data_IF_010999583385
#
_entry.id   IF_010999583385
#
_cell.length_a   1.000
_cell.length_b   1.000
_cell.length_c   1.000
_cell.angle_alpha   90.00
_cell.angle_beta   90.00
_cell.angle_gamma   90.00
#
_symmetry.space_group_name_H-M   'P 1'
#
loop_
_entity.id
_entity.type
_entity.pdbx_description
1 polymer ?
#
# COMPACT_ATOMS: atom_id res chain seq x y z
N UNK A 1 9.96 9.89 17.04
CA UNK A 1 10.13 9.25 15.70
C UNK A 1 9.02 7.83 15.62
N UNK A 2 8.28 7.81 15.23
CA UNK A 2 7.53 6.52 14.84
C UNK A 2 7.74 5.78 14.04
N UNK A 3 8.67 4.61 13.63
CA UNK A 3 8.91 3.77 12.50
C UNK A 3 8.17 3.30 11.41
N UNK A 4 8.40 3.07 10.45
CA UNK A 4 7.42 2.12 9.46
C UNK A 4 6.51 1.51 10.40
N UNK A 5 5.11 1.71 10.06
CA UNK A 5 4.17 1.14 11.09
C UNK A 5 4.13 -0.05 10.11
N UNK A 6 4.62 -1.73 10.52
CA UNK A 6 4.49 -3.32 10.23
C UNK A 6 2.61 -3.21 9.50
N UNK A 7 2.80 -3.44 8.53
CA UNK A 7 1.08 -4.09 8.03
C UNK A 7 1.52 -5.42 7.09
N UNK A 8 0.46 -6.41 8.16
CA UNK A 8 0.74 -7.77 7.37
C UNK A 8 -0.03 -7.39 5.72
N UNK A 9 0.97 -8.07 4.58
CA UNK A 9 0.02 -8.56 3.43
C UNK A 9 -0.90 -9.43 3.65
N UNK A 10 -2.32 -9.29 3.04
CA UNK A 10 -3.76 -9.92 3.16
C UNK A 10 -3.33 -11.01 2.24
N UNK A 11 -2.75 -10.80 0.76
CA UNK A 11 -2.51 -11.94 0.02
C UNK A 11 -1.00 -11.72 -0.30
N UNK A 12 -0.45 -12.89 -0.85
CA UNK A 12 1.03 -12.91 -1.33
C UNK A 12 1.43 -11.59 -2.81
N UNK A 13 0.61 -11.25 -3.37
CA UNK A 13 0.27 -10.19 -4.61
C UNK A 13 0.06 -8.70 -3.79
N UNK A 14 0.04 -8.67 -2.74
CA UNK A 14 0.04 -7.75 -1.90
C UNK A 14 1.42 -6.73 -1.74
N UNK A 15 2.49 -7.31 -2.21
CA UNK A 15 4.07 -7.45 -1.76
C UNK A 15 3.69 -5.11 -1.60
N UNK A 16 3.30 -5.29 -2.84
CA UNK A 16 3.76 -3.40 -3.76
C UNK A 16 2.70 -2.76 -2.76
N UNK A 17 1.35 -2.98 -2.63
CA UNK A 17 0.70 -2.06 -2.23
C UNK A 17 0.80 -1.81 -0.65
N UNK A 18 1.36 -3.09 -0.10
CA UNK A 18 1.40 -3.36 1.11
C UNK A 18 2.15 -2.09 2.01
N UNK A 19 3.35 -2.29 1.02
CA UNK A 19 4.55 -1.36 1.46
C UNK A 19 4.52 -0.09 1.02
N UNK A 20 3.56 0.63 0.01
CA UNK A 20 3.32 1.48 -0.50
C UNK A 20 2.52 1.85 0.92
N UNK A 21 1.52 1.20 1.43
CA UNK A 21 0.38 1.88 2.47
C UNK A 21 1.16 2.03 3.81
N UNK A 22 2.46 1.27 3.87
CA UNK A 22 3.20 1.63 5.10
C UNK A 22 3.79 3.12 5.33
N UNK A 23 4.33 3.40 4.07
CA UNK A 23 5.00 4.64 3.67
C UNK A 23 4.27 5.61 3.91
N UNK A 24 2.74 5.55 3.15
CA UNK A 24 1.68 6.45 3.20
C UNK A 24 1.41 7.21 4.27
N UNK A 25 1.63 6.33 5.62
CA UNK A 25 0.85 5.87 7.43
C UNK A 25 1.98 6.39 7.43
N UNK A 26 3.61 6.30 7.41
CA UNK A 26 4.33 7.22 7.96
C UNK A 26 4.48 8.89 7.43
N UNK A 27 3.78 9.05 6.42
CA UNK A 27 3.63 10.60 5.88
C UNK A 27 3.10 11.08 6.42
N UNK A 28 1.86 10.28 7.39
CA UNK A 28 0.56 11.15 7.74
C UNK A 28 -0.37 10.81 6.91
N UNK A 29 -0.65 9.92 5.84
CA UNK A 29 -1.34 9.76 4.96
C UNK A 29 -1.88 8.45 4.86
N UNK A 30 -3.41 8.30 5.01
CA UNK A 30 -4.32 7.14 5.18
C UNK A 30 -4.61 6.99 3.98
N UNK A 31 -4.30 5.78 3.32
CA UNK A 31 -4.86 5.43 1.91
C UNK A 31 -5.18 3.86 1.78
N UNK A 32 -6.30 3.64 1.36
CA UNK A 32 -6.86 2.72 1.40
C UNK A 32 -5.97 1.61 0.98
N UNK A 33 -5.95 0.32 0.94
CA UNK A 33 -5.41 -0.95 0.20
C UNK A 33 -5.72 -1.48 -1.50
N UNK A 34 -7.09 -1.13 -1.17
CA UNK A 34 -8.08 -1.09 -2.52
C UNK A 34 -7.39 -0.32 -3.78
N UNK A 35 -7.23 1.17 -2.87
CA UNK A 35 -7.00 1.95 -3.74
C UNK A 35 -5.26 2.08 -4.25
N UNK A 36 -4.58 1.28 -3.14
CA UNK A 36 -3.30 1.05 -3.41
C UNK A 36 -3.29 -0.10 -4.83
N UNK A 37 -3.82 -1.36 -4.74
CA UNK A 37 -3.75 -1.99 -5.43
C UNK A 37 -4.02 -1.68 -7.02
N UNK A 38 -5.15 -0.59 -7.13
CA UNK A 38 -5.96 -0.29 -8.22
C UNK A 38 -4.83 0.85 -9.41
N UNK A 39 -3.96 1.70 -8.12
CA UNK A 39 -3.03 2.63 -9.01
C UNK A 39 -1.40 2.15 -8.98
N UNK A 40 -1.16 0.77 -8.50
CA UNK A 40 0.02 -0.04 -8.14
C UNK A 40 -0.15 -1.08 -9.41
N UNK A 41 -0.87 -1.81 -9.88
CA UNK A 41 -1.08 -2.52 -10.84
C UNK A 41 -1.11 -1.93 -12.09
N UNK A 42 -0.33 -2.91 -12.34
CA UNK A 42 0.33 -2.17 -14.07
C UNK A 42 -0.32 -2.26 -15.25
N UNK A 43 -1.84 -3.01 -15.28
CA UNK A 43 -2.72 -3.29 -15.99
C UNK A 43 -3.43 -1.70 -16.21
N UNK A 44 -3.24 -0.52 -17.52
CA UNK A 44 -3.79 0.42 -18.16
C UNK A 44 -5.26 -0.47 -18.20
N UNK A 45 -5.85 1.05 -18.04
CA UNK A 45 -7.37 1.47 -18.07
C UNK A 45 -7.58 0.45 -19.38
N UNK A 46 -8.31 -0.49 -19.44
CA UNK A 46 -8.81 -1.06 -20.94
C UNK A 46 -10.68 -0.68 -20.30
#
# INVERSE_FOLDING_TARGET
>A
MGGFKFYKQPDAMDCGPTCLRMIAKHYGRTISLQKLRAISDHEEAA
#
